data_IF_105989870985
#
_entry.id   IF_105989870985
#
_cell.length_a   1.000
_cell.length_b   1.000
_cell.length_c   1.000
_cell.angle_alpha   90.00
_cell.angle_beta   90.00
_cell.angle_gamma   90.00
#
_symmetry.space_group_name_H-M   'P 1'
#
loop_
_entity.id
_entity.type
_entity.pdbx_description
1 polymer ?
#
# COMPACT_ATOMS: atom_id res chain seq x y z
N UNK A 1 21.89 -9.45 -6.96
CA UNK A 1 20.85 -9.11 -8.37
C UNK A 1 19.79 -8.77 -7.56
N UNK A 2 18.95 -7.98 -8.25
CA UNK A 2 17.93 -7.55 -8.00
C UNK A 2 16.71 -8.47 -7.71
N UNK A 3 16.17 -8.60 -6.74
CA UNK A 3 14.68 -9.53 -6.67
C UNK A 3 13.75 -8.75 -7.83
N UNK A 4 13.30 -9.16 -8.59
CA UNK A 4 11.67 -8.31 -8.72
C UNK A 4 10.35 -9.54 -8.89
N UNK A 5 9.17 -8.68 -8.38
CA UNK A 5 8.33 -9.38 -7.80
C UNK A 5 7.00 -8.00 -8.51
N UNK A 6 6.13 -9.00 -9.09
CA UNK A 6 4.83 -8.71 -9.69
C UNK A 6 3.86 -8.15 -9.00
N UNK A 7 3.25 -7.01 -8.97
CA UNK A 7 2.22 -6.37 -8.09
C UNK A 7 0.52 -6.58 -9.01
N UNK A 8 -0.19 -7.12 -8.24
CA UNK A 8 -1.54 -7.67 -9.12
C UNK A 8 -1.65 -6.30 -8.59
N UNK A 9 -3.45 -5.90 -9.73
CA UNK A 9 -4.23 -4.75 -9.37
C UNK A 9 -5.56 -5.92 -9.19
N UNK A 10 -6.26 -4.96 -7.95
CA UNK A 10 -7.53 -5.42 -7.79
C UNK A 10 -8.53 -5.73 -8.79
N UNK A 11 -8.56 -4.35 -9.98
CA UNK A 11 -9.41 -4.55 -11.11
C UNK A 11 -8.75 -5.49 -12.35
N UNK A 12 -9.44 -6.36 -12.19
CA UNK A 12 -9.26 -7.50 -13.79
C UNK A 12 -9.17 -7.07 -14.54
N UNK A 13 -9.66 -5.43 -15.25
CA UNK A 13 -8.70 -5.30 -16.25
C UNK A 13 -7.46 -4.28 -16.33
N UNK A 14 -6.83 -4.02 -15.32
CA UNK A 14 -5.66 -3.72 -15.09
C UNK A 14 -4.45 -4.07 -14.85
N UNK A 15 -3.71 -3.84 -15.23
CA UNK A 15 -2.28 -4.80 -15.29
C UNK A 15 -1.77 -4.11 -14.24
N UNK A 16 -1.27 -5.11 -13.52
CA UNK A 16 -0.21 -4.96 -12.51
C UNK A 16 1.50 -4.02 -13.28
N UNK A 17 2.34 -4.29 -12.34
CA UNK A 17 3.85 -3.66 -12.21
C UNK A 17 4.70 -4.70 -11.70
N UNK A 18 5.93 -4.71 -12.34
CA UNK A 18 6.85 -5.49 -11.36
C UNK A 18 8.17 -4.35 -10.81
N UNK A 19 8.28 -4.66 -9.36
CA UNK A 19 9.36 -3.51 -9.08
C UNK A 19 10.29 -4.53 -8.21
N UNK A 20 11.24 -3.98 -7.49
CA UNK A 20 11.99 -4.53 -6.76
C UNK A 20 11.28 -5.22 -5.39
N UNK A 21 11.48 -6.61 -5.26
CA UNK A 21 11.00 -7.07 -4.10
C UNK A 21 11.26 -6.48 -2.67
N UNK A 22 12.88 -5.96 -2.73
CA UNK A 22 13.08 -5.42 -1.50
C UNK A 22 11.95 -3.84 -1.18
N UNK A 23 12.14 -2.91 -2.24
CA UNK A 23 11.52 -1.21 -2.20
C UNK A 23 9.65 -2.16 -1.83
N UNK A 24 9.56 -3.46 -2.32
CA UNK A 24 8.30 -3.72 -2.26
C UNK A 24 7.75 -3.87 -0.81
N UNK A 25 8.82 -4.70 0.06
CA UNK A 25 8.66 -5.42 1.12
C UNK A 25 8.42 -3.94 2.31
N UNK A 26 9.84 -3.28 1.98
CA UNK A 26 9.56 -1.96 2.62
C UNK A 26 8.47 -0.87 2.58
N UNK A 27 7.89 -1.16 2.09
CA UNK A 27 6.28 -0.06 1.64
C UNK A 27 5.15 -0.98 2.64
N UNK A 28 5.22 -2.13 1.88
CA UNK A 28 4.22 -3.17 2.45
C UNK A 28 4.71 -3.06 4.26
N UNK A 29 5.46 -3.22 4.88
CA UNK A 29 5.83 -3.43 5.94
C UNK A 29 5.32 -1.84 6.71
N UNK A 30 5.57 -0.96 6.06
CA UNK A 30 4.93 0.49 6.78
C UNK A 30 3.73 0.96 6.28
N UNK A 31 3.31 0.24 5.65
CA UNK A 31 1.54 0.23 5.41
C UNK A 31 1.18 -0.94 6.27
N UNK A 32 1.69 -1.81 6.68
CA UNK A 32 0.44 -2.08 7.62
C UNK A 32 1.13 -2.18 8.76
N UNK A 33 2.26 -1.40 9.02
CA UNK A 33 2.38 -0.88 10.68
C UNK A 33 1.37 0.13 10.52
N UNK A 34 1.49 1.37 9.71
CA UNK A 34 0.59 2.30 9.93
C UNK A 34 -1.14 1.90 10.46
N UNK A 35 -1.25 0.79 9.23
CA UNK A 35 -2.72 0.52 9.53
C UNK A 35 -3.21 -0.59 11.01
N UNK A 36 -2.00 -0.95 11.51
CA UNK A 36 -2.14 -1.74 12.58
C UNK A 36 -2.30 -0.30 14.00
N UNK A 37 -1.75 0.37 13.44
CA UNK A 37 -1.70 1.49 14.87
C UNK A 37 -3.47 2.38 14.75
N UNK A 38 -3.94 2.20 13.83
CA UNK A 38 -5.12 2.97 13.25
C UNK A 38 -6.21 2.06 12.78
N UNK A 39 -7.56 2.48 13.37
CA UNK A 39 -8.56 1.37 12.78
C UNK A 39 -9.00 1.81 11.72
N UNK A 40 -9.05 2.72 10.81
CA UNK A 40 -8.80 2.73 9.49
C UNK A 40 -8.21 4.37 9.05
N UNK A 41 -7.49 4.24 8.03
CA UNK A 41 -7.68 5.77 7.47
C UNK A 41 -7.98 6.10 6.20
N UNK A 42 -7.55 7.64 5.40
CA UNK A 42 -7.60 7.13 4.01
C UNK A 42 -6.34 7.40 3.66
N UNK A 43 -7.05 7.14 1.78
CA UNK A 43 -5.75 6.96 1.17
C UNK A 43 -4.62 8.39 1.63
N UNK A 44 -5.06 9.04 1.60
CA UNK A 44 -4.38 10.64 1.87
C UNK A 44 -3.30 10.37 3.25
N UNK A 45 -4.20 10.00 4.53
CA UNK A 45 -3.52 10.17 5.26
C UNK A 45 -3.01 9.24 5.65
N UNK A 46 -2.78 7.66 5.22
CA UNK A 46 -2.00 6.22 4.74
C UNK A 46 -0.72 7.10 4.17
N UNK A 47 -0.82 7.97 2.68
CA UNK A 47 0.57 8.42 2.06
C UNK A 47 1.05 8.57 2.62
N UNK A 48 0.79 9.75 3.56
CA UNK A 48 1.53 11.12 4.39
C UNK A 48 1.90 10.28 5.34
N UNK A 49 1.55 9.51 6.07
CA UNK A 49 2.02 8.81 7.15
C UNK A 49 3.21 7.64 6.53
N UNK A 50 2.71 7.12 5.51
CA UNK A 50 4.18 6.18 5.14
C UNK A 50 5.20 7.03 4.68
N UNK A 51 4.77 8.28 4.08
CA UNK A 51 5.93 8.95 3.47
C UNK A 51 6.87 10.26 4.45
N UNK A 52 6.47 10.34 5.86
CA UNK A 52 6.78 10.42 7.05
C UNK A 52 7.30 9.74 7.88
N UNK A 53 7.61 8.46 7.83
CA UNK A 53 7.91 7.32 8.33
C UNK A 53 9.43 6.90 7.24
N UNK A 54 9.09 7.04 5.72
CA UNK A 54 10.41 6.75 4.97
C UNK A 54 11.04 7.71 4.49
N UNK A 55 10.43 8.82 4.80
CA UNK A 55 11.27 10.16 4.29
C UNK A 55 12.98 9.91 4.81
N UNK A 56 13.76 10.24 3.78
CA UNK A 56 15.27 10.19 3.27
C UNK A 56 16.01 8.96 3.43
N UNK A 57 14.90 7.92 3.78
CA UNK A 57 15.52 6.72 3.88
C UNK A 57 14.87 6.17 2.66
N UNK A 58 14.29 6.17 1.72
CA UNK A 58 13.63 5.60 0.49
C UNK A 58 14.25 6.05 -0.57
N UNK A 59 14.40 5.67 -1.83
CA UNK A 59 15.22 5.90 -3.18
C UNK A 59 13.65 5.84 -4.04
N UNK A 60 13.10 6.60 -4.31
CA UNK A 60 11.81 6.88 -5.16
C UNK A 60 10.71 7.53 -4.55
N UNK A 61 9.95 7.69 -5.88
CA UNK A 61 8.39 8.13 -5.26
C UNK A 61 7.87 7.17 -4.46
N UNK A 62 7.60 7.60 -2.88
CA UNK A 62 7.28 6.88 -2.07
C UNK A 62 5.57 7.12 -2.31
N UNK A 63 4.89 7.97 -2.74
CA UNK A 63 3.76 8.24 -3.17
C UNK A 63 3.15 7.10 -4.08
N UNK A 64 3.68 6.77 -5.15
CA UNK A 64 3.78 5.77 -6.25
C UNK A 64 3.91 4.56 -6.08
N UNK A 65 4.98 4.46 -5.38
CA UNK A 65 4.93 2.63 -4.93
C UNK A 65 3.69 2.80 -3.50
N UNK A 66 3.65 3.44 -2.37
CA UNK A 66 2.36 3.34 -2.08
C UNK A 66 1.03 2.75 -2.42
N UNK A 67 0.41 3.69 -3.41
CA UNK A 67 -0.72 3.43 -4.28
C UNK A 67 -0.20 2.14 -5.18
N UNK A 68 0.74 2.07 -5.62
CA UNK A 68 0.88 0.54 -6.24
C UNK A 68 0.65 -0.79 -5.04
N UNK A 69 1.54 -0.96 -4.33
CA UNK A 69 1.40 -1.38 -2.74
C UNK A 69 0.41 -1.83 -2.67
N UNK A 70 -0.57 -0.83 -2.07
CA UNK A 70 -1.75 -0.84 -1.52
C UNK A 70 -2.76 -1.70 -2.35
N UNK A 71 -2.56 -0.94 -4.18
CA UNK A 71 -3.41 -2.21 -4.63
C UNK A 71 -3.33 -3.48 -4.86
N UNK A 72 -1.74 -3.77 -4.94
CA UNK A 72 -1.56 -5.09 -4.61
C UNK A 72 -1.86 -6.25 -3.17
N UNK A 73 -1.67 -5.52 -1.73
CA UNK A 73 -2.65 -5.88 -0.89
C UNK A 73 -4.02 -5.95 -0.94
N UNK A 74 -4.61 -4.38 -2.20
CA UNK A 74 -6.15 -5.25 -1.78
C UNK A 74 -6.76 -6.09 -2.76
N UNK A 75 -5.72 -6.38 -3.67
CA UNK A 75 -6.34 -7.68 -4.79
C UNK A 75 -5.66 -8.96 -4.26
N UNK A 76 -4.68 -9.41 -3.16
CA UNK A 76 -4.46 -10.09 -2.45
C UNK A 76 -5.42 -10.53 -0.78
N UNK A 77 -6.29 -9.70 -0.90
CA UNK A 77 -7.24 -9.25 0.32
C UNK A 77 -6.92 -9.39 1.53
N UNK A 78 -5.49 -8.51 1.76
CA UNK A 78 -4.88 -8.34 3.11
C UNK A 78 -5.15 -6.92 4.00
N UNK A 79 -5.88 -5.56 2.60
CA UNK A 79 -6.03 -4.89 2.96
C UNK A 79 -7.69 -4.72 2.46
N UNK A 80 -8.40 -3.95 3.00
CA UNK A 80 -9.87 -3.53 2.14
C UNK A 80 -10.20 -2.01 2.43
N UNK A 81 -10.97 -1.89 1.10
CA UNK A 81 -11.67 -0.40 1.16
C UNK A 81 -12.49 -0.37 2.03
N UNK A 82 -13.37 0.74 2.76
CA UNK A 82 -14.52 0.83 3.73
C UNK A 82 -14.67 2.08 3.31
N UNK A 83 -16.40 1.78 2.45
CA UNK A 83 -17.39 3.07 2.31
C UNK A 83 -17.63 3.51 3.68
N UNK A 84 -17.70 4.74 4.23
CA UNK A 84 -18.17 5.20 5.30
C UNK A 84 -18.88 7.04 4.51
N UNK A 85 -20.26 6.98 4.27
CA UNK A 85 -20.92 8.28 3.88
C UNK A 85 -20.29 8.64 2.75
N UNK A 86 -19.54 9.49 2.66
CA UNK A 86 -18.99 10.19 1.22
C UNK A 86 -17.09 10.23 1.76
N UNK A 87 -16.51 9.25 2.03
CA UNK A 87 -15.06 8.92 2.60
C UNK A 87 -14.45 7.27 1.79
N UNK A 88 -13.64 7.45 1.98
CA UNK A 88 -13.41 5.69 1.07
C UNK A 88 -11.94 5.41 2.51
N UNK A 89 -12.12 4.98 2.97
CA UNK A 89 -11.13 4.24 4.18
C UNK A 89 -10.09 2.84 4.07
N UNK A 90 -9.32 2.90 4.31
CA UNK A 90 -8.39 1.42 4.14
C UNK A 90 -8.42 0.92 5.43
N UNK A 91 -8.14 0.14 5.91
CA UNK A 91 -8.18 -1.00 6.89
C UNK A 91 -7.67 -2.39 6.54
N UNK A 92 -6.86 -2.83 7.80
CA UNK A 92 -6.05 -4.33 7.13
C UNK A 92 -7.94 -5.39 7.36
N UNK A 93 -7.49 -5.92 6.63
CA UNK A 93 -8.51 -6.97 6.35
C UNK A 93 -9.09 -7.65 7.47
N UNK A 94 -10.23 -8.42 7.76
CA UNK A 94 -10.97 -9.26 8.78
C UNK A 94 -10.78 -10.34 8.71
N UNK A 95 -9.80 -11.58 9.13
CA UNK A 95 -9.53 -12.72 8.80
C UNK A 95 -10.69 -13.30 9.63
#
# INVERSE_FOLDING_TARGET
MEAKVYLQHPDAGKQGVSIDQAKREVIQAAILEVLRRHEKLTYEDLARAVEQKLARKFDGSIRWYVTTVKLDLEARHVIERVKDKRREFIRLARA
#
